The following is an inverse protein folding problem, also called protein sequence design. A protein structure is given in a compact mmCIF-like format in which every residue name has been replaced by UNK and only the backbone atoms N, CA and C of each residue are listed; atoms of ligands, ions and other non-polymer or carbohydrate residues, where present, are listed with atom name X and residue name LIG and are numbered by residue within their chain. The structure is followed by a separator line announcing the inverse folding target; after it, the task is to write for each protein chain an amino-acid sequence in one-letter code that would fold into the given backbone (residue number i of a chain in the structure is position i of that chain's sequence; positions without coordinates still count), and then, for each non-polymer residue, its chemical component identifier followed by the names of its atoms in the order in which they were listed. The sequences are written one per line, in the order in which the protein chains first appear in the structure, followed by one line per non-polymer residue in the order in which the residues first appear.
data_IF_767735028818
#
_entry.id   IF_767735028818
#
_cell.length_a   1.000
_cell.length_b   1.000
_cell.length_c   1.000
_cell.angle_alpha   90.00
_cell.angle_beta   90.00
_cell.angle_gamma   90.00
#
_symmetry.space_group_name_H-M   'P 1'
#
loop_
_entity.id
_entity.type
_entity.pdbx_description
1 polymer ?
#
# COMPACT_ATOMS: atom_id res chain seq x y z
N UNK A 1 7.39 2.10 8.59
CA UNK A 1 8.03 3.00 7.88
C UNK A 1 7.62 4.39 7.97
N UNK A 2 5.83 4.67 7.98
CA UNK A 2 5.36 5.80 8.08
C UNK A 2 5.65 6.72 9.05
N UNK A 3 5.70 6.05 10.26
CA UNK A 3 6.35 6.19 11.72
C UNK A 3 7.70 7.38 11.87
N UNK A 4 8.42 6.29 11.03
CA UNK A 4 9.90 7.19 10.89
C UNK A 4 9.62 8.22 10.56
N UNK A 5 9.39 8.15 9.07
CA UNK A 5 8.97 9.45 8.23
C UNK A 5 8.03 10.75 8.59
N UNK A 6 7.38 10.55 9.49
CA UNK A 6 6.76 11.36 10.19
C UNK A 6 7.46 11.96 11.33
N UNK A 7 7.67 11.32 12.33
CA UNK A 7 9.18 11.62 13.43
C UNK A 7 9.88 12.48 12.29
N UNK A 8 11.33 11.80 11.78
CA UNK A 8 12.36 13.12 10.98
C UNK A 8 11.59 13.97 10.43
N UNK A 9 10.58 14.62 9.68
CA UNK A 9 9.98 15.65 9.34
C UNK A 9 9.65 16.69 10.26
N UNK A 10 8.84 15.73 11.50
CA UNK A 10 8.07 16.79 12.83
C UNK A 10 8.84 17.35 13.56
N UNK A 11 10.37 16.55 13.25
CA UNK A 11 11.68 16.94 14.17
C UNK A 11 12.44 18.19 13.32
N UNK A 12 12.48 17.89 11.92
CA UNK A 12 12.99 18.99 10.81
C UNK A 12 12.32 20.11 11.12
N UNK A 13 10.94 20.34 11.65
CA UNK A 13 9.78 21.37 11.34
C UNK A 13 9.74 22.09 13.00
N UNK A 14 10.85 21.70 14.30
CA UNK A 14 10.86 21.72 15.34
C UNK A 14 9.74 21.25 16.14
N UNK A 15 9.25 20.25 16.16
CA UNK A 15 8.43 19.53 16.75
C UNK A 15 9.02 18.03 17.43
N UNK A 16 8.35 18.21 18.79
CA UNK A 16 8.95 17.04 19.42
C UNK A 16 7.56 15.72 18.83
N UNK A 17 7.69 14.93 18.59
CA UNK A 17 7.06 13.73 18.24
C UNK A 17 6.99 12.29 18.95
N UNK A 18 5.65 12.23 20.09
CA UNK A 18 5.68 11.20 20.90
C UNK A 18 4.62 9.92 20.30
N UNK A 19 5.57 8.32 20.00
CA UNK A 19 4.09 7.33 19.58
C UNK A 19 3.04 7.30 20.72
N UNK A 20 2.04 7.19 20.75
CA UNK A 20 0.86 6.50 22.01
C UNK A 20 0.06 5.15 21.04
N UNK A 21 0.26 4.04 21.86
CA UNK A 21 -0.49 3.43 21.12
C UNK A 21 -2.05 2.93 22.06
N UNK A 22 -3.18 2.85 21.43
CA UNK A 22 -4.86 2.83 22.25
C UNK A 22 -4.37 1.47 23.37
N UNK A 23 -3.80 0.40 23.09
CA UNK A 23 -3.43 -0.63 23.85
C UNK A 23 -3.39 -0.34 25.54
N UNK A 24 -2.48 1.06 25.38
CA UNK A 24 -2.16 0.94 27.21
C UNK A 24 -2.94 1.61 27.56
N UNK A 25 -4.11 2.33 27.09
CA UNK A 25 -5.36 3.21 27.42
C UNK A 25 -6.67 2.23 27.58
N UNK A 26 -6.08 0.70 27.63
CA UNK A 26 -7.86 -0.19 27.62
C UNK A 26 -8.42 -0.14 26.77
N UNK A 27 -8.30 0.43 25.56
CA UNK A 27 -8.67 0.63 24.29
C UNK A 27 -9.55 1.16 24.22
N UNK A 28 -9.85 2.55 25.22
CA UNK A 28 -10.58 4.09 25.37
C UNK A 28 -10.05 4.99 24.78
N UNK A 29 -10.27 5.18 23.46
CA UNK A 29 -10.04 6.42 22.51
C UNK A 29 -9.93 7.59 23.28
N UNK A 30 -11.51 8.32 24.21
CA UNK A 30 -11.62 8.83 24.66
C UNK A 30 -11.00 9.23 25.83
N UNK A 31 -10.18 7.88 26.63
CA UNK A 31 -9.56 8.53 27.60
C UNK A 31 -7.95 8.69 27.25
N UNK A 32 -7.50 7.89 25.88
CA UNK A 32 -6.37 8.57 25.08
C UNK A 32 -6.63 10.19 24.77
N UNK A 33 -7.52 10.77 24.13
CA UNK A 33 -7.92 11.78 23.81
C UNK A 33 -7.59 12.68 24.97
N UNK A 34 -8.33 12.67 26.00
CA UNK A 34 -8.34 13.52 27.13
C UNK A 34 -6.64 13.73 27.70
N UNK A 35 -5.51 12.34 27.47
CA UNK A 35 -4.09 12.44 28.22
C UNK A 35 -3.52 13.24 27.04
N UNK A 36 -3.58 12.86 25.84
CA UNK A 36 -3.47 14.10 25.03
C UNK A 36 -3.25 15.55 25.16
N UNK A 37 -4.96 15.73 25.36
CA UNK A 37 -5.10 17.49 25.32
C UNK A 37 -4.71 17.95 26.56
N UNK A 38 -4.77 16.94 28.01
CA UNK A 38 -3.97 17.20 29.34
C UNK A 38 -2.07 17.17 29.27
N UNK A 39 -1.54 17.03 28.58
CA UNK A 39 -0.23 17.30 28.18
C UNK A 39 0.04 18.27 27.04
N UNK A 40 -0.69 18.83 26.42
CA UNK A 40 -0.85 20.35 25.74
C UNK A 40 -0.65 19.54 24.06
N UNK A 41 -0.51 18.62 23.65
CA UNK A 41 -0.21 17.86 22.29
C UNK A 41 -1.34 18.63 21.35
N UNK A 42 -0.96 19.21 20.35
CA UNK A 42 -2.04 20.05 19.28
C UNK A 42 -2.33 19.51 17.85
N UNK A 43 -1.12 18.44 18.03
CA UNK A 43 -1.33 17.60 16.68
C UNK A 43 -1.24 16.50 16.60
N UNK A 44 -2.86 15.08 15.62
CA UNK A 44 -2.72 14.15 16.10
C UNK A 44 -2.39 13.40 14.51
N UNK A 45 -1.28 12.47 14.18
CA UNK A 45 -1.45 11.62 13.36
C UNK A 45 -1.99 10.48 13.64
N UNK A 46 -2.79 10.04 12.97
CA UNK A 46 -3.42 8.54 12.96
C UNK A 46 -2.46 7.93 12.15
N UNK A 47 -1.49 6.91 12.64
CA UNK A 47 -0.61 5.62 11.57
C UNK A 47 -1.97 4.26 10.83
N UNK A 48 -1.68 3.74 10.06
CA UNK A 48 -2.16 2.76 9.70
C UNK A 48 -2.25 2.07 10.61
N UNK A 49 -3.28 1.86 11.05
CA UNK A 49 -3.55 0.04 11.91
C UNK A 49 -3.14 -1.36 11.14
N UNK A 50 -3.06 -2.17 11.48
CA UNK A 50 -2.74 -3.40 10.93
C UNK A 50 -4.16 -4.66 10.92
N UNK A 51 -5.30 -4.00 10.81
CA UNK A 51 -6.88 -4.27 10.54
C UNK A 51 -7.61 -3.35 10.60
N UNK A 52 -8.61 -2.83 10.08
CA UNK A 52 -9.49 -2.41 9.63
C UNK A 52 -10.20 -1.69 11.02
N UNK A 53 -10.46 -0.14 11.07
CA UNK A 53 -10.44 0.24 12.91
C UNK A 53 -12.03 1.33 12.04
N UNK A 54 -13.08 1.08 12.90
CA UNK A 54 -13.68 1.97 13.11
C UNK A 54 -13.72 2.90 14.19
N UNK A 55 -13.83 4.37 14.05
CA UNK A 55 -13.31 5.19 14.72
C UNK A 55 -14.55 5.73 15.87
N UNK A 56 -15.09 5.38 17.44
CA UNK A 56 -16.13 5.32 18.03
C UNK A 56 -16.63 6.68 17.63
N UNK A 57 -17.77 6.94 17.54
CA UNK A 57 -18.78 7.99 17.43
C UNK A 57 -18.56 8.83 19.09
N UNK A 58 -18.92 10.27 18.51
CA UNK A 58 -18.82 11.06 19.84
C UNK A 58 -17.16 11.89 20.68
N UNK A 59 -16.45 11.12 19.48
CA UNK A 59 -15.23 11.25 20.20
C UNK A 59 -14.88 13.06 19.98
N UNK A 60 -14.50 13.74 21.38
CA UNK A 60 -13.94 15.40 21.09
C UNK A 60 -12.57 15.29 20.35
N UNK A 61 -12.99 15.74 19.20
CA UNK A 61 -11.96 16.20 18.43
C UNK A 61 -11.58 17.34 18.23
N UNK A 62 -12.33 18.61 18.88
CA UNK A 62 -11.99 20.16 18.39
C UNK A 62 -10.56 20.14 18.95
N UNK A 63 -10.05 20.01 20.12
CA UNK A 63 -8.81 20.58 20.47
C UNK A 63 -7.56 19.97 19.49
N UNK A 64 -7.41 19.28 18.48
CA UNK A 64 -6.57 18.42 17.74
C UNK A 64 -6.68 19.19 16.42
N UNK A 65 -5.84 19.57 15.47
CA UNK A 65 -5.42 18.88 14.29
C UNK A 65 -5.27 17.33 14.24
N UNK A 66 -5.48 16.54 13.06
CA UNK A 66 -5.92 15.32 12.97
C UNK A 66 -5.53 14.70 11.38
N UNK A 67 -4.72 14.75 10.76
CA UNK A 67 -4.06 13.46 10.06
C UNK A 67 -4.39 12.17 10.07
N UNK A 68 -4.61 11.55 8.66
CA UNK A 68 -4.72 10.27 8.83
C UNK A 68 -3.61 9.55 7.65
N UNK A 69 -3.20 8.59 7.58
CA UNK A 69 -1.75 7.88 7.21
C UNK A 69 -2.38 7.08 6.13
N UNK A 70 -3.86 6.78 6.26
CA UNK A 70 -4.57 5.14 6.13
C UNK A 70 -5.79 5.08 5.48
N UNK A 71 -6.13 4.39 4.56
CA UNK A 71 -7.37 3.95 3.64
C UNK A 71 -7.88 3.13 5.18
N UNK A 72 -7.80 2.36 5.91
CA UNK A 72 -8.41 1.57 6.84
C UNK A 72 -8.82 2.06 8.02
N UNK A 73 -9.15 3.42 8.20
CA UNK A 73 -9.42 3.97 9.01
C UNK A 73 -10.87 4.72 8.60
N UNK A 74 -11.96 4.00 9.34
CA UNK A 74 -13.43 4.52 8.88
C UNK A 74 -14.30 5.29 9.38
N UNK A 75 -14.94 6.21 9.54
CA UNK A 75 -15.52 6.73 8.31
C UNK A 75 -14.91 7.90 7.99
N UNK A 76 -14.13 8.10 6.74
CA UNK A 76 -13.42 9.35 6.25
C UNK A 76 -13.52 10.53 6.61
N UNK A 77 -13.47 10.95 8.12
CA UNK A 77 -13.73 11.98 8.76
C UNK A 77 -12.48 12.80 8.63
N UNK A 78 -11.13 12.99 8.47
CA UNK A 78 -10.58 13.68 7.98
C UNK A 78 -9.62 13.92 7.01
N UNK A 79 -8.72 15.03 6.57
CA UNK A 79 -7.66 14.51 5.90
C UNK A 79 -6.90 13.64 6.32
N UNK A 80 -5.96 13.39 5.14
CA UNK A 80 -5.25 12.13 5.03
C UNK A 80 -4.00 11.76 3.73
N UNK A 81 -2.91 11.46 4.02
CA UNK A 81 -1.91 11.25 3.39
C UNK A 81 -2.22 9.80 2.86
N UNK A 82 -2.36 9.28 1.64
CA UNK A 82 -2.15 7.80 1.40
C UNK A 82 -1.32 7.37 0.23
N UNK A 83 -0.99 5.91 -0.21
CA UNK A 83 -0.65 5.67 -1.52
C UNK A 83 -1.50 5.64 -2.62
N UNK A 84 -1.09 6.14 -3.58
CA UNK A 84 -2.14 6.11 -4.98
C UNK A 84 -2.65 4.52 -5.54
N UNK A 85 -2.63 3.44 -4.21
CA UNK A 85 -2.79 2.15 -4.94
C UNK A 85 -3.20 1.62 -6.10
N UNK A 86 -4.43 2.51 -6.43
CA UNK A 86 -5.45 2.17 -7.91
C UNK A 86 -4.79 2.21 -9.08
N UNK A 87 -3.98 3.68 -9.27
CA UNK A 87 -2.92 4.02 -10.12
C UNK A 87 -2.10 3.17 -10.30
N UNK A 88 -0.87 3.37 -9.01
CA UNK A 88 0.37 2.27 -8.71
C UNK A 88 0.01 1.11 -9.29
N UNK A 89 -1.09 0.40 -8.97
CA UNK A 89 -1.66 -0.76 -9.67
C UNK A 89 -1.46 -1.06 -11.03
N UNK A 90 -2.52 -0.47 -11.71
CA UNK A 90 -2.98 0.14 -12.89
C UNK A 90 -1.25 0.17 -13.58
N UNK A 91 -0.49 1.06 -13.19
CA UNK A 91 1.31 1.37 -14.56
C UNK A 91 1.71 0.12 -13.51
N UNK A 92 1.67 -1.04 -13.02
CA UNK A 92 2.75 -2.05 -12.80
C UNK A 92 1.95 -3.30 -13.36
N UNK A 93 0.57 -3.08 -13.56
CA UNK A 93 0.30 -4.12 -14.50
C UNK A 93 0.93 -3.46 -15.73
N UNK A 94 0.70 -2.61 -16.56
CA UNK A 94 1.00 -1.97 -17.71
C UNK A 94 2.35 -2.03 -17.95
N UNK A 95 3.85 -2.05 -16.88
CA UNK A 95 4.88 -1.90 -16.79
C UNK A 95 4.94 -3.65 -17.29
N UNK A 96 4.26 -4.38 -16.45
CA UNK A 96 4.58 -6.01 -16.63
C UNK A 96 4.22 -6.48 -18.20
N UNK A 97 3.04 -5.98 -18.61
CA UNK A 97 2.75 -6.24 -19.88
C UNK A 97 3.59 -5.52 -21.03
N UNK A 98 4.42 -4.43 -20.84
CA UNK A 98 5.40 -3.74 -21.42
C UNK A 98 6.73 -4.73 -21.62
N UNK A 99 6.65 -5.32 -20.83
CA UNK A 99 7.73 -6.35 -20.12
C UNK A 99 7.84 -7.79 -20.70
N UNK A 100 6.51 -7.94 -21.41
CA UNK A 100 5.54 -9.08 -22.17
C UNK A 100 4.96 -10.39 -21.37
N UNK A 101 4.97 -9.87 -20.26
CA UNK A 101 3.86 -10.56 -19.47
C UNK A 101 2.81 -10.61 -19.81
N UNK A 102 1.78 -11.59 -19.89
CA UNK A 102 0.33 -11.80 -20.20
C UNK A 102 -0.42 -12.54 -19.09
N UNK A 103 0.08 -13.31 -17.93
CA UNK A 103 -0.93 -14.21 -17.59
C UNK A 103 0.05 -13.73 -16.20
N UNK A 104 -0.66 -12.12 -15.36
CA UNK A 104 -0.30 -11.48 -14.13
C UNK A 104 -1.16 -12.13 -13.48
N UNK A 105 -0.93 -12.96 -12.21
CA UNK A 105 -1.64 -13.02 -11.11
C UNK A 105 -1.20 -12.37 -9.79
N UNK A 106 -2.14 -12.41 -9.01
CA UNK A 106 -2.32 -11.74 -7.67
C UNK A 106 -2.43 -12.53 -6.89
N UNK A 107 -1.90 -12.33 -5.17
CA UNK A 107 -2.09 -13.24 -4.19
C UNK A 107 -2.52 -12.00 -2.94
N UNK A 108 -3.66 -12.61 -2.49
CA UNK A 108 -3.83 -11.14 -1.41
C UNK A 108 -4.61 -11.82 0.09
N UNK A 109 -4.37 -11.66 0.61
CA UNK A 109 -5.34 -11.68 2.27
C UNK A 109 -6.44 -10.61 2.29
N UNK A 110 -7.65 -11.29 2.73
CA UNK A 110 -9.04 -10.04 2.83
C UNK A 110 -8.61 -9.17 3.46
N UNK A 111 -7.65 -9.29 4.80
CA UNK A 111 -7.67 -8.56 5.85
C UNK A 111 -6.90 -7.12 5.13
N UNK A 112 -5.91 -7.59 4.34
CA UNK A 112 -4.85 -6.86 3.50
C UNK A 112 -5.73 -5.96 2.93
N UNK A 113 -6.89 -6.71 1.80
CA UNK A 113 -7.60 -5.83 0.47
C UNK A 113 -8.27 -4.58 1.98
N UNK A 114 -8.87 -5.39 2.17
CA UNK A 114 -9.63 -4.88 3.37
C UNK A 114 -9.35 -2.91 3.58
N UNK A 115 -8.33 -3.11 4.12
CA UNK A 115 -7.16 -1.68 4.60
C UNK A 115 -6.94 -0.93 3.51
N UNK A 116 -6.79 -1.52 1.85
CA UNK A 116 -6.67 -0.67 1.55
C UNK A 116 -7.71 -0.43 0.54
N UNK A 117 -8.80 -0.63 1.06
CA UNK A 117 -10.43 -0.50 0.22
C UNK A 117 -10.02 -0.83 -1.28
N UNK A 118 -9.76 -1.92 -1.58
CA UNK A 118 -9.85 -3.13 -2.81
C UNK A 118 -8.74 -2.63 -4.11
N UNK A 119 -8.66 -1.25 -3.75
CA UNK A 119 -8.00 -0.63 -4.77
C UNK A 119 -7.18 -1.12 -5.74
N UNK A 120 -6.32 -2.62 -5.27
CA UNK A 120 -5.40 -3.22 -6.05
C UNK A 120 -6.23 -4.12 -6.88
N UNK A 121 -6.82 -4.79 -6.40
CA UNK A 121 -8.25 -6.21 -6.96
C UNK A 121 -8.95 -4.98 -8.20
N UNK A 122 -9.22 -3.84 -7.23
CA UNK A 122 -10.32 -2.99 -8.18
C UNK A 122 -9.53 -2.88 -9.46
N UNK A 123 -7.73 -2.37 -9.67
CA UNK A 123 -6.97 -2.08 -10.78
C UNK A 123 -7.25 -3.18 -11.48
N UNK A 124 -6.48 -4.67 -11.05
CA UNK A 124 -6.40 -5.58 -11.65
C UNK A 124 -7.58 -5.92 -12.63
N UNK A 125 -8.73 -5.78 -12.06
CA UNK A 125 -10.34 -6.31 -12.29
C UNK A 125 -10.73 -5.10 -13.52
N UNK A 126 -9.85 -4.13 -13.71
CA UNK A 126 -10.02 -3.21 -14.42
C UNK A 126 -9.40 -3.20 -15.87
N UNK A 127 -8.49 -4.10 -15.72
CA UNK A 127 -7.25 -4.27 -16.88
C UNK A 127 -7.53 -5.76 -16.92
N UNK A 128 -8.63 -6.63 -16.82
CA UNK A 128 -9.08 -7.42 -17.56
C UNK A 128 -7.95 -8.90 -17.09
N UNK A 129 -7.16 -8.71 -15.51
CA UNK A 129 -6.60 -9.86 -15.10
C UNK A 129 -7.65 -10.73 -13.81
N UNK A 130 -8.35 -9.97 -13.48
CA UNK A 130 -9.66 -10.28 -12.27
C UNK A 130 -9.82 -11.93 -12.14
N UNK A 131 -9.36 -12.67 -12.95
CA UNK A 131 -9.72 -13.65 -12.71
C UNK A 131 -8.77 -14.13 -12.83
N UNK A 132 -7.17 -13.74 -12.68
CA UNK A 132 -6.24 -14.29 -12.12
C UNK A 132 -5.76 -14.01 -10.93
N UNK A 133 -6.87 -13.78 -9.67
CA UNK A 133 -6.73 -13.40 -8.22
C UNK A 133 -6.63 -14.64 -7.48
N UNK A 134 -5.99 -14.74 -6.73
CA UNK A 134 -6.29 -15.53 -5.57
C UNK A 134 -6.51 -14.73 -4.09
N UNK A 135 -7.27 -14.81 -3.44
CA UNK A 135 -7.72 -14.49 -2.50
C UNK A 135 -8.10 -15.31 -1.40
N UNK A 136 -7.27 -15.10 -0.24
CA UNK A 136 -7.09 -16.11 0.88
C UNK A 136 -7.97 -15.29 2.05
N UNK A 137 -8.87 -16.00 2.51
CA UNK A 137 -10.23 -15.69 3.48
C UNK A 137 -8.99 -15.36 4.98
N UNK A 138 -9.79 -14.87 6.01
CA UNK A 138 -9.17 -14.22 7.04
C UNK A 138 -9.03 -15.45 7.62
N UNK A 139 -9.92 -16.57 7.75
CA UNK A 139 -10.00 -17.80 8.54
C UNK A 139 -9.01 -18.88 8.56
N UNK A 140 -8.54 -18.59 6.67
CA UNK A 140 -7.69 -19.53 6.71
C UNK A 140 -6.58 -19.52 6.52
N UNK A 141 -5.69 -20.72 6.52
CA UNK A 141 -4.32 -20.13 5.97
C UNK A 141 -4.65 -21.18 4.67
N UNK A 142 -3.41 -19.95 3.68
CA UNK A 142 -3.18 -20.67 2.46
C UNK A 142 -2.03 -21.30 2.46
N UNK A 143 -2.37 -23.09 2.26
CA UNK A 143 -1.26 -23.92 1.97
C UNK A 143 -0.74 -24.08 0.80
N UNK A 144 0.16 -24.50 1.43
CA UNK A 144 1.50 -24.59 0.08
C UNK A 144 0.97 -25.33 -1.18
N UNK A 145 -0.06 -26.25 -0.85
CA UNK A 145 -0.87 -27.22 -2.25
C UNK A 145 -1.66 -26.16 -2.67
N UNK A 146 -2.49 -25.81 -1.84
CA UNK A 146 -3.64 -24.90 -2.56
C UNK A 146 -2.96 -23.81 -3.63
N UNK A 147 -1.66 -22.95 -2.85
CA UNK A 147 -1.24 -21.98 -4.15
C UNK A 147 -0.45 -23.07 -4.72
N UNK A 148 0.05 -23.79 -5.24
CA UNK A 148 1.06 -24.55 -6.15
C UNK A 148 0.02 -25.25 -7.09
N UNK A 149 -1.04 -25.29 -6.83
CA UNK A 149 -2.21 -26.00 -7.35
C UNK A 149 -3.22 -25.15 -8.24
N UNK A 150 -3.35 -23.88 -7.34
CA UNK A 150 -3.69 -22.49 -8.30
C UNK A 150 -2.73 -22.25 -9.01
N UNK A 151 -1.26 -22.04 -8.58
CA UNK A 151 -0.47 -21.72 -9.75
C UNK A 151 -0.20 -22.81 -11.04
N UNK A 152 -0.71 -24.18 -11.08
CA UNK A 152 -0.42 -24.92 -11.82
C UNK A 152 -1.74 -24.74 -12.94
N UNK A 153 -2.90 -24.34 -12.38
CA UNK A 153 -4.27 -24.33 -12.98
C UNK A 153 -3.87 -22.99 -13.79
N UNK A 154 -3.84 -21.65 -13.27
CA UNK A 154 -3.95 -20.46 -13.76
C UNK A 154 -2.77 -20.06 -14.46
N UNK A 155 -2.18 -20.49 -14.43
CA UNK A 155 0.05 -20.48 -14.88
C UNK A 155 0.31 -19.19 -15.06
N UNK A 156 0.35 -18.32 -14.12
CA UNK A 156 0.30 -17.26 -14.24
C UNK A 156 2.14 -16.78 -14.60
N UNK A 157 2.70 -16.24 -15.32
CA UNK A 157 3.70 -15.27 -16.10
C UNK A 157 4.53 -14.32 -14.77
N UNK A 158 3.86 -13.94 -14.68
CA UNK A 158 4.30 -12.94 -13.24
C UNK A 158 3.16 -13.20 -11.76
N UNK A 159 3.71 -12.48 -10.78
CA UNK A 159 2.69 -12.59 -9.79
C UNK A 159 2.87 -11.89 -8.46
N UNK A 160 2.03 -10.70 -8.39
CA UNK A 160 2.03 -9.95 -7.48
C UNK A 160 1.45 -9.96 -6.29
N UNK A 161 2.29 -9.84 -5.08
CA UNK A 161 1.41 -9.96 -3.76
C UNK A 161 2.18 -9.22 -2.74
N UNK A 162 1.56 -9.13 -1.49
CA UNK A 162 2.56 -8.16 -0.39
C UNK A 162 3.41 -9.16 0.22
N UNK A 163 2.82 -10.09 0.66
CA UNK A 163 4.27 -10.85 1.06
C UNK A 163 5.50 -12.23 0.36
N UNK A 164 5.68 -11.49 -0.30
CA UNK A 164 6.31 -12.01 -1.64
C UNK A 164 7.62 -12.84 -1.04
N UNK A 165 8.21 -13.08 -0.34
CA UNK A 165 9.29 -13.54 0.43
C UNK A 165 8.86 -14.84 0.95
N UNK A 166 7.35 -14.57 1.61
CA UNK A 166 6.94 -15.97 2.39
C UNK A 166 6.62 -16.97 1.47
N UNK A 167 5.83 -16.26 0.10
CA UNK A 167 5.09 -16.79 -1.02
C UNK A 167 6.36 -17.74 -1.64
N UNK A 168 7.25 -16.93 -2.03
CA UNK A 168 8.44 -17.56 -2.73
C UNK A 168 9.01 -18.78 -2.13
N UNK A 169 9.46 -18.31 -0.51
CA UNK A 169 9.24 -19.93 -0.02
C UNK A 169 8.81 -20.71 0.08
N UNK A 170 7.66 -20.89 -0.04
CA UNK A 170 6.41 -21.96 -0.39
C UNK A 170 6.48 -22.29 -1.77
N UNK A 171 7.00 -21.90 -2.60
CA UNK A 171 6.94 -22.41 -4.06
C UNK A 171 8.26 -23.68 -4.18
N UNK A 172 7.70 -24.41 -4.65
CA UNK A 172 8.75 -25.28 -4.97
C UNK A 172 9.70 -25.00 -6.45
N UNK A 173 10.97 -25.58 -5.94
CA UNK A 173 11.79 -25.30 -7.59
C UNK A 173 11.15 -25.10 -8.73
N UNK A 174 12.17 -25.18 -9.74
CA UNK A 174 11.69 -24.96 -11.05
C UNK A 174 11.98 -26.26 -11.53
N UNK A 175 10.54 -26.71 -12.26
CA UNK A 175 10.55 -28.69 -12.46
C UNK A 175 10.03 -28.54 -13.65
N UNK A 176 10.06 -30.15 -14.67
CA UNK A 176 9.46 -30.01 -15.93
C UNK A 176 7.95 -30.17 -15.47
N UNK A 177 7.28 -29.87 -14.45
CA UNK A 177 5.49 -30.22 -13.90
C UNK A 177 5.41 -28.84 -13.19
N UNK A 178 6.41 -27.93 -12.82
CA UNK A 178 6.13 -26.54 -11.96
C UNK A 178 7.00 -25.88 -12.91
N UNK A 179 5.90 -24.57 -13.29
CA UNK A 179 6.89 -23.32 -13.85
C UNK A 179 6.86 -22.35 -12.56
N UNK A 180 7.48 -21.63 -12.39
CA UNK A 180 7.44 -20.80 -11.21
C UNK A 180 7.61 -19.22 -11.72
N UNK A 181 6.54 -18.39 -11.48
CA UNK A 181 6.08 -17.21 -12.18
C UNK A 181 7.03 -16.10 -11.53
N UNK A 182 7.69 -14.96 -12.35
CA UNK A 182 8.27 -14.09 -11.88
C UNK A 182 7.45 -12.87 -10.57
N UNK A 183 8.04 -13.51 -9.32
CA UNK A 183 7.41 -12.66 -8.22
C UNK A 183 7.74 -11.10 -8.06
N UNK A 184 6.86 -10.47 -7.95
CA UNK A 184 7.13 -9.16 -7.07
C UNK A 184 6.24 -8.58 -6.26
N UNK A 185 6.86 -7.97 -5.55
CA UNK A 185 6.68 -7.65 -3.96
C UNK A 185 6.00 -5.98 -4.23
N UNK A 186 4.74 -6.44 -3.69
CA UNK A 186 3.60 -4.97 -3.08
C UNK A 186 4.31 -4.18 -2.33
N UNK A 187 5.06 -4.48 -1.77
CA UNK A 187 5.79 -3.82 -0.77
C UNK A 187 7.37 -3.82 -0.76
N UNK A 188 7.93 -2.24 0.04
CA UNK A 188 9.07 -2.29 0.00
C UNK A 188 9.95 -3.22 0.42
N UNK A 189 11.23 -3.64 -0.03
CA UNK A 189 12.07 -5.21 0.57
C UNK A 189 13.52 -5.00 -0.27
N UNK A 190 13.49 -3.34 1.29
CA UNK A 190 15.00 -3.40 0.80
C UNK A 190 16.24 -4.49 1.15
N UNK A 191 17.44 -4.59 0.11
CA UNK A 191 18.18 -5.72 0.64
C UNK A 191 17.64 -6.93 0.23
N UNK A 192 16.62 -7.36 -0.38
CA UNK A 192 15.91 -8.01 -1.18
C UNK A 192 16.68 -8.52 -2.55
N UNK A 193 16.37 -9.61 -3.75
CA UNK A 193 16.89 -9.25 -4.81
C UNK A 193 15.62 -9.62 -5.64
N UNK A 194 14.24 -9.34 -5.23
CA UNK A 194 13.05 -9.63 -5.60
C UNK A 194 12.65 -7.81 -6.13
N UNK A 195 12.04 -8.12 -7.63
CA UNK A 195 11.56 -7.03 -7.48
C UNK A 195 10.46 -6.64 -6.93
N UNK A 196 10.18 -5.18 -6.81
CA UNK A 196 9.18 -4.77 -5.92
C UNK A 196 8.62 -3.13 -5.83
N UNK A 197 7.04 -3.12 -5.57
CA UNK A 197 6.74 -1.85 -5.71
C UNK A 197 6.76 -1.28 -4.04
N UNK A 198 7.59 -0.19 -4.15
CA UNK A 198 7.68 0.49 -2.97
C UNK A 198 6.55 2.04 -2.97
N UNK A 199 5.91 1.85 -1.90
CA UNK A 199 4.64 2.78 -1.46
C UNK A 199 4.70 4.50 -1.02
N UNK A 200 5.97 3.89 -0.44
CA UNK A 200 6.97 5.39 -0.04
C UNK A 200 6.36 5.66 0.88
N UNK A 201 6.03 5.29 1.97
CA UNK A 201 5.46 4.59 3.82
C UNK A 201 6.48 6.17 4.38
N UNK A 202 7.76 6.47 4.21
CA UNK A 202 8.25 7.19 4.71
C UNK A 202 8.02 8.66 3.83
N UNK A 203 7.69 8.67 3.15
CA UNK A 203 7.18 10.10 2.21
C UNK A 203 5.91 10.72 2.59
N UNK A 204 4.86 9.25 2.64
CA UNK A 204 3.68 9.16 3.32
C UNK A 204 3.85 10.25 4.97
N UNK A 205 4.58 9.80 5.78
CA UNK A 205 4.69 9.95 6.70
C UNK A 205 5.50 11.24 7.12
N UNK A 206 6.10 11.91 6.17
CA UNK A 206 6.79 13.46 5.78
C UNK A 206 5.95 14.12 5.33
N UNK A 207 4.96 13.58 4.40
CA UNK A 207 3.88 14.81 3.85
C UNK A 207 2.87 14.58 4.89
N UNK A 208 2.80 13.82 5.55
CA UNK A 208 1.21 13.59 6.41
C UNK A 208 2.04 14.43 7.56
N UNK A 209 3.55 14.49 8.13
CA UNK A 209 3.77 15.17 9.48
C UNK A 209 3.67 16.83 8.68
N UNK A 210 3.98 17.34 7.78
CA UNK A 210 3.97 18.27 6.86
C UNK A 210 2.96 19.08 7.11
N UNK A 211 1.86 18.41 6.51
CA UNK A 211 0.52 18.97 6.55
C UNK A 211 0.16 19.20 7.42
N UNK A 212 0.52 18.39 9.00
CA UNK A 212 -0.41 19.12 10.29
C UNK A 212 0.51 19.83 11.10
N UNK A 213 1.56 20.17 10.74
CA UNK A 213 1.92 21.23 11.32
C UNK A 213 1.87 22.68 10.45
N UNK A 214 1.31 22.96 9.24
CA UNK A 214 0.33 23.82 8.86
C UNK A 214 -0.86 23.87 9.38
N UNK A 215 -1.47 22.45 9.34
CA UNK A 215 -2.86 22.59 10.33
C UNK A 215 -2.98 22.96 11.62
N UNK A 216 -1.56 22.94 12.22
CA UNK A 216 -1.61 23.28 13.84
C UNK A 216 -1.11 24.91 13.71
N UNK A 217 -0.77 25.54 12.71
CA UNK A 217 -0.33 26.90 12.39
C UNK A 217 -1.17 27.74 12.06
N UNK A 218 -2.33 27.08 11.33
CA UNK A 218 -3.30 27.59 10.93
C UNK A 218 -4.49 27.81 12.05
N UNK A 219 -4.32 26.92 13.18
CA UNK A 219 -5.48 26.48 14.00
C UNK A 219 -6.71 25.91 13.46
N UNK A 220 -6.40 24.77 12.51
CA UNK A 220 -7.00 24.19 11.86
C UNK A 220 -7.15 22.56 12.41
N UNK A 221 -8.50 22.71 13.41
CA UNK A 221 -8.89 21.82 14.88
C UNK A 221 -10.24 21.14 14.51
N UNK A 222 -10.15 20.01 14.98
CA UNK A 222 -11.33 19.06 14.78
C UNK A 222 -11.57 18.56 13.12
N UNK A 223 -12.59 18.07 13.07
CA UNK A 223 -13.60 17.16 11.89
C UNK A 223 -13.35 18.66 10.88
N UNK A 224 -12.49 18.20 9.82
CA UNK A 224 -12.92 19.24 8.82
C UNK A 224 -14.20 19.24 8.03
N UNK A 225 -15.04 20.51 7.23
CA UNK A 225 -16.00 20.25 6.43
C UNK A 225 -15.81 19.65 5.86
N UNK A 226 -14.78 19.57 5.17
CA UNK A 226 -14.72 19.23 3.49
C UNK A 226 -12.98 18.24 3.86
N UNK A 227 -12.88 17.26 3.58
CA UNK A 227 -12.06 15.67 4.12
C UNK A 227 -11.03 16.17 2.71
N UNK A 228 -10.06 16.32 2.61
CA UNK A 228 -8.90 16.09 2.09
C UNK A 228 -8.06 14.88 1.50
N UNK A 229 -8.13 14.11 0.25
CA UNK A 229 -6.57 13.11 0.39
C UNK A 229 -5.68 13.39 -0.39
N UNK A 230 -4.38 13.35 -0.29
CA UNK A 230 -3.42 13.57 -0.76
C UNK A 230 -2.82 12.00 -1.24
N UNK A 231 -2.46 12.04 -2.41
CA UNK A 231 -2.04 10.79 -2.56
C UNK A 231 -0.62 10.52 -3.37
N UNK A 232 0.11 9.79 -2.69
CA UNK A 232 1.69 9.72 -3.00
C UNK A 232 1.61 8.53 -3.64
N UNK A 233 2.83 9.09 -5.30
CA UNK A 233 2.81 7.78 -6.10
C UNK A 233 3.84 6.42 -5.35
N UNK A 234 4.02 5.24 -5.66
CA UNK A 234 5.02 4.56 -5.70
C UNK A 234 5.96 4.36 -6.39
N UNK A 235 6.99 3.79 -6.42
CA UNK A 235 8.07 3.41 -7.56
C UNK A 235 8.05 1.84 -7.29
N UNK A 236 8.41 1.98 -8.57
CA UNK A 236 8.96 0.07 -9.10
C UNK A 236 10.72 0.21 -8.53
N UNK A 237 10.95 -0.77 -8.22
CA UNK A 237 11.97 -0.97 -8.28
C UNK A 237 12.39 -2.46 -9.04
N UNK A 238 13.43 -2.53 -9.76
CA UNK A 238 13.55 -3.50 -10.25
C UNK A 238 14.94 -4.47 -10.22
N UNK A 239 15.03 -5.62 -9.84
CA UNK A 239 15.75 -6.27 -9.27
C UNK A 239 15.98 -7.86 -10.04
N UNK A 240 14.65 -8.64 -9.84
CA UNK A 240 14.42 -9.81 -10.67
C UNK A 240 13.80 -9.78 -12.43
N UNK A 241 13.61 -8.60 -13.09
CA UNK A 241 12.83 -8.83 -13.87
C UNK A 241 13.88 -9.06 -15.06
N UNK A 242 13.30 -10.17 -16.24
CA UNK A 242 13.92 -10.80 -17.19
C UNK A 242 14.42 -9.11 -18.04
N UNK A 243 15.39 -9.00 -18.64
CA UNK A 243 15.55 -8.26 -19.78
C UNK A 243 14.41 -7.49 -20.90
N UNK A 244 14.32 -6.40 -21.10
CA UNK A 244 13.28 -6.12 -22.05
C UNK A 244 13.97 -6.56 -23.00
N UNK A 245 12.77 -7.12 -23.60
CA UNK A 245 12.75 -7.79 -25.08
C UNK A 245 12.68 -6.42 -26.31
N UNK A 246 13.88 -6.25 -26.83
CA UNK A 246 14.12 -5.45 -27.71
C UNK A 246 12.52 -5.30 -28.82
N UNK A 247 12.47 -4.16 -28.62
CA UNK A 247 11.32 -3.64 -29.98
C UNK A 247 11.56 -3.88 -30.91
N UNK A 248 10.72 -4.56 -31.79
CA UNK A 248 10.65 -5.40 -32.56
C UNK A 248 10.90 -4.40 -33.83
N UNK A 249 12.13 -4.12 -34.38
CA UNK A 249 12.78 -2.66 -35.52
C UNK A 249 11.25 -2.52 -36.12
N UNK A 250 10.21 -0.85 -35.59
CA UNK A 250 9.56 -0.67 -37.29
C UNK A 250 10.14 -0.93 -38.46
N UNK A 251 9.45 -2.08 -38.66
CA UNK A 251 9.85 -2.19 -40.61
C UNK A 251 9.52 -0.82 -41.29
N UNK A 252 10.67 -0.18 -42.02
CA UNK A 252 10.44 1.03 -42.99
C UNK A 252 9.54 0.17 -43.73
N UNK A 253 8.26 0.81 -43.92
CA UNK A 253 7.73 0.62 -44.81
C UNK A 253 8.45 1.18 -46.00
N UNK A 254 8.38 0.13 -47.90
CA UNK A 254 9.23 0.66 -48.38
C UNK A 254 8.92 2.06 -49.40
N UNK A 255 9.85 3.04 -49.21
CA UNK A 255 9.48 4.01 -50.18
C UNK A 255 8.99 4.03 -51.26
N UNK A 256 7.58 3.73 -51.58
CA UNK A 256 6.86 4.18 -53.29
C UNK A 256 7.93 4.74 -54.01
N UNK A 257 8.53 4.23 -54.86
CA UNK A 257 9.36 4.87 -55.88
C UNK A 257 8.24 5.77 -56.98
N UNK A 258 8.61 6.78 -57.63
CA UNK A 258 7.74 7.91 -58.73
C UNK A 258 8.04 7.12 -59.55
#
# INVERSE_FOLDING_TARGET
MVRRGAVARAESLGYIATCFHQLDYEGDVQRLLKVLRYRGIRGILLLPPLRPVELPAGLDWAPFSVIVASYAITPLQFHRVVPHQFVDMCRLIKLLEGRGFRRIGAVFEEHYEERIQFHFTAAIKLLDYGDNILRVKQQDSLSREELVDWIKRKQPDALVCPFALKLGDALPPESPTFRRPVIISLRALRGTTLSYWDERPEEIGSDAALLLAGMIQHNETGVPDSPRTSLVHGVFHDATMPPEKAKPAKKKKPAKKK
#
